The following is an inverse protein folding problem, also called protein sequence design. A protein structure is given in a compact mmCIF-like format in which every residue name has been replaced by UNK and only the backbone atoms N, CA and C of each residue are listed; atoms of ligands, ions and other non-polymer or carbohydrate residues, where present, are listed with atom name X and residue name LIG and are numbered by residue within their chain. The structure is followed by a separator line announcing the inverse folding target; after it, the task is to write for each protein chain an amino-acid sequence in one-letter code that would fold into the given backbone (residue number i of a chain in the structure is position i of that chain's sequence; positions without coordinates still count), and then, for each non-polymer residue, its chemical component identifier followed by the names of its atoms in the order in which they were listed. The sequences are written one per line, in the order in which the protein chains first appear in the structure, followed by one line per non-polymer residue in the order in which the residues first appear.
data_IF_809140899672
#
_entry.id   IF_809140899672
#
_cell.length_a   1.000
_cell.length_b   1.000
_cell.length_c   1.000
_cell.angle_alpha   90.00
_cell.angle_beta   90.00
_cell.angle_gamma   90.00
#
_symmetry.space_group_name_H-M   'P 1'
#
loop_
_entity.id
_entity.type
_entity.pdbx_description
1 polymer ?
#
# COMPACT_ATOMS: atom_id res chain seq x y z
N UNK A 1 -5.92 -21.42 -9.01
CA UNK A 1 -5.50 -20.51 -7.78
C UNK A 1 -6.29 -19.40 -7.46
N UNK A 2 -6.64 -19.08 -6.25
CA UNK A 2 -7.46 -18.66 -5.95
C UNK A 2 -6.99 -17.06 -5.65
N UNK A 3 -8.03 -16.09 -6.88
CA UNK A 3 -7.63 -15.27 -6.78
C UNK A 3 -7.72 -13.84 -5.58
N UNK A 4 -6.88 -13.01 -5.36
CA UNK A 4 -6.91 -12.08 -4.13
C UNK A 4 -6.96 -10.72 -4.84
N UNK A 5 -8.19 -10.35 -4.12
CA UNK A 5 -9.41 -8.76 -4.14
C UNK A 5 -8.92 -8.28 -3.05
N UNK A 6 -8.13 -7.16 -2.85
CA UNK A 6 -8.39 -6.11 -1.53
C UNK A 6 -9.52 -4.88 -1.67
N UNK A 7 -10.31 -4.95 -1.06
CA UNK A 7 -11.19 -3.87 -1.11
C UNK A 7 -10.71 -2.54 -0.40
N UNK A 8 -10.35 -1.60 -0.97
CA UNK A 8 -9.86 -0.12 -1.02
C UNK A 8 -10.89 1.00 -0.32
N UNK A 9 -11.41 1.46 0.68
CA UNK A 9 -12.19 2.76 0.56
C UNK A 9 -11.48 3.83 0.01
N UNK A 10 -13.06 4.73 -0.54
CA UNK A 10 -12.47 6.24 -1.42
C UNK A 10 -11.93 7.14 -0.66
N UNK A 11 -11.98 6.86 0.89
CA UNK A 11 -10.95 8.25 1.52
C UNK A 11 -8.98 7.57 0.95
N UNK A 12 -9.06 6.13 1.62
CA UNK A 12 -7.91 5.37 1.23
C UNK A 12 -6.91 5.70 0.21
N UNK A 13 -8.36 4.89 -1.05
CA UNK A 13 -7.57 5.75 -2.56
C UNK A 13 -6.92 7.33 -2.81
N UNK A 14 -8.20 8.09 -2.61
CA UNK A 14 -7.70 9.41 -2.65
C UNK A 14 -6.53 9.80 -1.53
N UNK A 15 -6.13 9.66 -0.33
CA UNK A 15 -4.57 9.83 0.25
C UNK A 15 -3.61 9.09 -0.69
N UNK A 16 -4.05 8.00 -0.92
CA UNK A 16 -2.58 7.15 -1.66
C UNK A 16 -2.60 8.15 -3.22
N UNK A 17 -3.57 8.77 -3.75
CA UNK A 17 -3.64 9.17 -4.62
C UNK A 17 -3.02 10.99 -4.43
N UNK A 18 -2.86 11.75 -3.13
CA UNK A 18 -2.72 12.79 -3.00
C UNK A 18 -1.12 12.44 -2.78
N UNK A 19 -0.81 11.36 -2.14
CA UNK A 19 0.97 11.20 -2.06
C UNK A 19 1.55 11.02 -3.13
N UNK A 20 0.91 10.31 -4.46
CA UNK A 20 1.42 10.28 -5.48
C UNK A 20 1.71 11.41 -6.25
N UNK A 21 1.13 12.29 -6.32
CA UNK A 21 0.95 13.62 -6.31
C UNK A 21 2.25 14.43 -6.10
N UNK A 22 1.87 14.31 -4.73
CA UNK A 22 3.26 14.78 -3.98
C UNK A 22 4.61 14.72 -3.95
N UNK A 23 4.53 13.04 -4.40
CA UNK A 23 6.15 13.00 -4.53
C UNK A 23 6.52 12.67 -6.55
N UNK A 24 5.26 12.98 -6.85
CA UNK A 24 5.88 13.62 -8.38
C UNK A 24 6.22 15.16 -8.33
N UNK A 25 5.60 15.65 -7.73
CA UNK A 25 6.15 17.38 -7.45
C UNK A 25 7.27 17.06 -6.80
N UNK A 26 7.54 16.98 -5.82
CA UNK A 26 9.07 16.84 -5.38
C UNK A 26 9.81 16.26 -6.16
N UNK A 27 9.84 14.97 -6.60
CA UNK A 27 10.66 14.44 -7.12
C UNK A 27 11.83 13.54 -6.34
N UNK A 28 10.98 13.20 -5.33
CA UNK A 28 11.25 12.90 -3.82
C UNK A 28 10.29 10.84 -3.49
N UNK A 29 10.91 10.28 -2.85
CA UNK A 29 10.17 9.15 -3.11
C UNK A 29 9.75 9.20 -1.50
N UNK A 30 8.63 9.10 -1.17
CA UNK A 30 7.92 9.12 -0.14
C UNK A 30 7.02 7.82 0.46
N UNK A 31 7.58 7.46 1.59
CA UNK A 31 6.98 5.78 1.97
C UNK A 31 6.24 6.45 3.70
N UNK A 32 5.50 5.17 4.14
CA UNK A 32 4.39 5.23 5.48
C UNK A 32 3.63 4.39 5.18
N UNK A 33 2.82 3.97 6.42
CA UNK A 33 2.15 3.21 6.55
C UNK A 33 0.82 3.28 5.98
N UNK A 34 -0.18 2.44 6.35
CA UNK A 34 -1.78 2.34 6.44
C UNK A 34 -2.01 1.80 7.64
N UNK A 35 -3.18 2.20 8.16
CA UNK A 35 -3.37 2.11 9.39
C UNK A 35 -5.11 1.72 9.49
N UNK A 36 -5.59 0.33 9.42
CA UNK A 36 -6.53 -0.24 9.71
C UNK A 36 -6.79 -1.02 10.17
N UNK A 37 -7.82 -2.56 9.34
CA UNK A 37 -8.42 -3.48 10.04
C UNK A 37 -8.41 -4.27 9.02
N UNK A 38 -7.53 -5.10 8.63
CA UNK A 38 -7.32 -6.19 7.37
C UNK A 38 -8.49 -7.87 7.68
N UNK A 39 -10.03 -7.52 6.97
CA UNK A 39 -10.86 -8.36 7.08
C UNK A 39 -10.21 -9.67 6.15
N UNK A 40 -11.58 -10.44 6.02
CA UNK A 40 -11.55 -11.74 4.99
C UNK A 40 -12.70 -11.36 4.60
N UNK A 41 -13.01 -12.08 3.17
CA UNK A 41 -11.41 -11.45 2.36
C UNK A 41 -10.65 -10.24 2.40
N UNK A 42 -9.42 -9.80 2.01
CA UNK A 42 -8.58 -8.72 2.30
C UNK A 42 -9.67 -7.50 2.03
N UNK A 43 -10.27 -7.05 3.16
CA UNK A 43 -10.53 -5.77 3.58
C UNK A 43 -10.24 -4.44 3.91
N UNK A 44 -9.81 -3.41 3.29
CA UNK A 44 -9.56 -2.65 3.91
C UNK A 44 -10.34 -1.82 4.26
N UNK A 45 -10.88 -1.62 5.51
CA UNK A 45 -12.00 -0.92 6.17
C UNK A 45 -12.24 0.71 6.73
N UNK A 46 -10.68 0.66 6.81
CA UNK A 46 -10.00 2.28 7.32
C UNK A 46 -9.10 2.23 6.80
N UNK A 47 -8.43 3.45 5.99
CA UNK A 47 -6.86 3.20 5.96
C UNK A 47 -6.36 4.24 6.71
N UNK A 48 -5.97 5.00 7.48
CA UNK A 48 -5.31 6.26 8.00
C UNK A 48 -3.63 6.42 7.67
N UNK A 49 -3.31 7.12 6.59
CA UNK A 49 -1.72 7.11 6.44
C UNK A 49 -1.20 7.82 7.69
N UNK A 50 0.10 7.02 8.04
CA UNK A 50 0.88 7.84 9.13
C UNK A 50 2.14 7.37 8.24
N UNK A 51 2.85 8.54 9.12
CA UNK A 51 4.52 8.13 8.11
C UNK A 51 5.46 7.32 9.80
N UNK A 52 4.23 6.70 10.18
CA UNK A 52 5.01 5.94 11.68
C UNK A 52 4.98 4.79 11.24
N UNK A 53 6.26 4.02 10.81
CA UNK A 53 6.30 2.36 10.70
C UNK A 53 5.96 1.76 11.68
N UNK A 54 5.75 1.83 12.97
CA UNK A 54 6.40 1.44 14.02
C UNK A 54 4.67 1.67 15.08
N UNK A 55 3.36 2.00 14.14
CA UNK A 55 2.08 2.68 14.64
C UNK A 55 1.37 1.65 15.17
N UNK A 56 1.29 1.16 16.07
CA UNK A 56 0.12 0.26 16.02
C UNK A 56 -1.18 0.47 15.58
N UNK A 57 -1.59 -0.99 14.98
CA UNK A 57 -2.95 -1.22 14.05
C UNK A 57 -2.63 -0.84 12.22
N UNK A 58 -1.20 -0.73 12.31
CA UNK A 58 -0.68 -0.62 10.94
C UNK A 58 -0.99 -2.24 10.39
N UNK A 59 -2.06 -2.10 9.17
CA UNK A 59 -2.17 -3.06 8.26
C UNK A 59 -1.46 -3.66 6.73
N UNK A 60 -0.71 -1.82 6.63
CA UNK A 60 0.36 -2.06 5.40
C UNK A 60 0.76 -0.89 5.47
N UNK A 61 1.81 -0.71 4.27
CA UNK A 61 2.60 0.06 3.55
C UNK A 61 2.40 0.52 2.51
N UNK A 62 2.76 1.95 2.39
CA UNK A 62 3.39 2.39 0.95
C UNK A 62 3.95 3.19 0.66
N UNK A 63 4.77 3.19 -0.58
CA UNK A 63 5.98 3.82 -1.25
C UNK A 63 5.28 4.64 -2.43
N UNK A 64 5.76 5.63 -2.66
CA UNK A 64 5.91 6.12 -3.88
C UNK A 64 7.10 6.71 -4.12
N UNK A 65 7.48 6.48 -5.92
CA UNK A 65 8.64 6.69 -6.07
C UNK A 65 8.49 8.21 -6.74
N UNK A 66 9.61 9.04 -6.24
CA UNK A 66 9.86 10.28 -6.97
C UNK A 66 10.82 10.46 -8.70
N UNK A 67 11.57 9.01 -8.58
CA UNK A 67 11.40 8.96 -10.09
C UNK A 67 12.27 7.00 -10.14
N UNK A 68 11.54 6.20 -10.84
CA UNK A 68 11.52 4.92 -11.36
C UNK A 68 10.55 3.88 -10.79
N UNK A 69 10.34 2.90 -11.16
CA UNK A 69 9.19 2.58 -11.83
C UNK A 69 8.74 0.71 -10.91
N UNK A 70 10.11 0.31 -9.84
CA UNK A 70 9.82 -0.86 -9.03
C UNK A 70 10.70 -0.45 -8.31
N UNK A 71 9.98 -1.43 -6.66
CA UNK A 71 11.02 -1.39 -5.50
C UNK A 71 12.06 -1.94 -5.48
N UNK A 72 13.06 -1.55 -4.76
CA UNK A 72 14.20 -2.15 -4.61
C UNK A 72 14.12 -3.28 -3.87
N UNK A 73 15.69 -4.20 -3.93
CA UNK A 73 15.77 -5.39 -3.32
C UNK A 73 15.59 -4.80 -1.68
N UNK A 74 16.03 -3.56 -1.23
CA UNK A 74 15.78 -3.39 0.11
C UNK A 74 14.36 -3.06 0.41
N UNK A 75 13.84 -2.09 -0.54
CA UNK A 75 12.21 -1.96 -0.10
C UNK A 75 11.45 -3.10 0.12
N UNK A 76 12.21 -4.12 -0.73
CA UNK A 76 11.13 -5.17 -1.08
C UNK A 76 11.46 -6.44 0.80
N UNK A 77 12.18 -6.59 0.97
CA UNK A 77 12.83 -6.72 2.27
C UNK A 77 12.90 -6.34 3.66
N UNK A 78 12.17 -4.87 3.69
CA UNK A 78 12.19 -3.49 4.50
C UNK A 78 10.35 -4.64 4.84
N UNK A 79 9.76 -4.36 3.43
CA UNK A 79 8.52 -4.76 3.53
C UNK A 79 7.97 -5.87 4.32
N UNK A 80 9.15 -7.16 3.77
CA UNK A 80 8.85 -8.23 4.50
C UNK A 80 9.27 -8.31 6.18
N UNK A 81 10.30 -7.60 6.60
CA UNK A 81 10.68 -7.54 7.97
C UNK A 81 9.72 -6.33 8.42
N UNK A 82 8.97 -5.27 8.26
CA UNK A 82 8.29 -4.71 8.92
C UNK A 82 6.89 -4.85 9.83
N UNK A 83 6.04 -6.09 8.63
CA UNK A 83 4.83 -6.32 8.96
C UNK A 83 4.69 -7.75 9.68
N UNK A 84 4.32 -8.12 10.66
CA UNK A 84 4.05 -9.45 10.77
C UNK A 84 2.65 -10.00 10.38
N UNK A 85 2.84 -11.50 9.76
CA UNK A 85 1.84 -11.85 9.44
C UNK A 85 1.04 -11.24 7.88
N UNK A 86 -0.11 -11.52 7.48
CA UNK A 86 -0.69 -10.72 6.22
C UNK A 86 -0.80 -9.68 6.45
N UNK A 87 -0.65 -8.77 5.61
CA UNK A 87 -0.63 -7.59 4.82
C UNK A 87 -0.70 -7.02 3.85
N UNK A 88 -0.69 -6.11 3.43
CA UNK A 88 -0.51 -5.48 2.01
C UNK A 88 0.55 -4.59 1.99
N UNK A 89 0.34 -4.43 0.66
CA UNK A 89 1.72 -3.09 -0.01
C UNK A 89 0.87 -2.07 -1.32
N UNK A 90 0.82 -1.40 -1.07
CA UNK A 90 0.66 -0.16 -2.33
C UNK A 90 1.86 0.47 -2.59
N UNK A 91 1.93 0.45 -3.78
CA UNK A 91 2.93 1.07 -4.91
C UNK A 91 2.97 1.94 -5.40
N UNK A 92 2.81 2.95 -5.60
CA UNK A 92 2.55 4.30 -6.54
C UNK A 92 3.78 4.44 -7.16
N UNK A 93 3.66 4.49 -8.74
CA UNK A 93 4.22 5.04 -9.75
C UNK A 93 3.48 6.40 -10.39
N UNK A 94 3.92 7.57 -9.35
CA UNK A 94 3.47 8.92 -10.01
C UNK A 94 3.54 9.24 -11.74
N UNK A 95 4.78 8.80 -12.11
CA UNK A 95 5.16 8.75 -14.05
C UNK A 95 4.14 7.84 -14.50
N UNK A 96 3.54 6.66 -14.16
CA UNK A 96 2.69 6.13 -15.11
C UNK A 96 1.11 6.15 -14.26
N UNK A 97 1.10 7.16 -13.49
CA UNK A 97 -0.08 7.48 -13.06
C UNK A 97 -1.20 6.08 -12.55
N UNK A 98 -0.27 5.26 -12.06
CA UNK A 98 -0.56 4.16 -11.45
C UNK A 98 -0.23 3.67 -10.23
N UNK A 99 -1.24 2.33 -9.69
CA UNK A 99 -1.17 2.23 -8.35
C UNK A 99 -1.30 0.36 -7.93
N UNK A 100 0.12 -0.42 -7.49
CA UNK A 100 0.11 -1.74 -7.67
C UNK A 100 -0.34 -2.13 -5.93
N UNK A 101 -0.98 -3.40 -5.92
CA UNK A 101 -1.47 -3.55 -4.60
C UNK A 101 -0.30 -5.31 -4.96
N UNK A 102 -0.24 -5.36 -3.52
CA UNK A 102 0.61 -6.28 -3.00
C UNK A 102 -0.13 -6.77 -1.83
N UNK A 103 -0.50 -8.34 -1.83
CA UNK A 103 -0.79 -8.44 -0.43
C UNK A 103 0.49 -9.88 -0.07
N UNK A 104 1.54 -9.72 1.15
CA UNK A 104 2.11 -10.00 1.69
C UNK A 104 1.68 -11.14 2.84
N UNK A 105 1.96 -12.28 2.60
CA UNK A 105 1.84 -13.73 3.29
C UNK A 105 2.88 -14.81 3.52
N UNK A 106 3.04 -15.15 4.91
CA UNK A 106 3.90 -16.08 5.23
C UNK A 106 5.50 -15.61 4.60
N UNK A 107 5.50 -13.87 4.14
CA UNK A 107 6.86 -13.38 3.67
C UNK A 107 7.10 -13.54 2.15
N UNK A 108 6.08 -14.13 1.40
CA UNK A 108 5.76 -13.80 -0.25
C UNK A 108 4.73 -12.93 -0.55
N UNK A 109 5.15 -11.94 -1.09
CA UNK A 109 4.31 -10.80 -1.76
C UNK A 109 3.69 -11.71 -3.16
N UNK A 110 2.73 -11.46 -3.37
CA UNK A 110 1.62 -11.43 -4.30
C UNK A 110 0.87 -10.44 -4.64
N UNK A 111 1.06 -10.06 -6.42
CA UNK A 111 -0.08 -9.14 -6.60
C UNK A 111 -1.42 -9.00 -6.19
N UNK A 112 -2.36 -7.98 -5.92
CA UNK A 112 -4.01 -8.38 -5.49
C UNK A 112 -4.36 -7.57 -6.51
N UNK A 113 -5.90 -7.69 -6.84
CA UNK A 113 -6.22 -6.19 -7.84
C UNK A 113 -7.35 -5.59 -6.30
N UNK A 114 -6.82 -4.68 -6.88
CA UNK A 114 -8.25 -3.87 -5.52
C UNK A 114 -9.36 -3.43 -6.89
N UNK A 115 -10.23 -3.20 -5.77
CA UNK A 115 -11.38 -2.63 -6.08
C UNK A 115 -11.77 -1.35 -4.85
N UNK A 116 -12.15 -0.52 -5.16
CA UNK A 116 -12.77 0.29 -4.27
C UNK A 116 -14.37 0.61 -4.23
N UNK A 117 -14.18 0.60 -2.78
CA UNK A 117 -15.73 0.68 -2.17
C UNK A 117 -16.40 1.69 -1.91
N UNK A 118 -17.19 2.16 -3.10
CA UNK A 118 -17.98 3.05 -3.22
C UNK A 118 -19.09 3.56 -1.50
N UNK A 119 -18.90 4.50 -1.19
CA UNK A 119 -20.38 4.59 -0.15
C UNK A 119 -19.96 4.30 0.84
N UNK A 120 -19.29 4.05 1.28
CA UNK A 120 -19.04 3.76 3.10
C UNK A 120 -18.59 4.55 3.96
#
# INVERSE_FOLDING_TARGET
MARMDILVNESAMAALADIGDGAFDSGEDVQGVLRGTLGDPATIRSAEVSADLAAPGAVGWFLAFGSGNLPSAEDEARLSAGFRGRHFAALIDPSASSITFLIIEGGKARSARAAVLEGV
#
